data_IF_166899529712
#
_entry.id   IF_166899529712
#
_cell.length_a   1.000
_cell.length_b   1.000
_cell.length_c   1.000
_cell.angle_alpha   90.00
_cell.angle_beta   90.00
_cell.angle_gamma   90.00
#
_symmetry.space_group_name_H-M   'P 1'
#
loop_
_entity.id
_entity.type
_entity.pdbx_description
1 polymer ?
#
# COMPACT_ATOMS: atom_id res chain seq x y z
N UNK A 1 16.49 -2.30 -15.27
CA UNK A 1 17.55 -3.29 -15.37
C UNK A 1 16.69 -4.24 -16.24
N UNK A 2 17.55 -4.97 -16.84
CA UNK A 2 16.47 -5.66 -17.93
C UNK A 2 16.31 -6.72 -17.20
N UNK A 3 15.21 -7.44 -17.68
CA UNK A 3 15.18 -9.17 -17.08
C UNK A 3 13.78 -9.15 -16.28
N UNK A 4 13.42 -8.01 -15.27
CA UNK A 4 12.19 -8.13 -14.28
C UNK A 4 10.95 -8.09 -15.39
N UNK A 5 9.82 -8.96 -14.54
CA UNK A 5 8.70 -8.95 -14.89
C UNK A 5 8.40 -7.34 -15.11
N UNK A 6 7.37 -7.23 -16.43
CA UNK A 6 6.79 -5.82 -15.90
C UNK A 6 5.29 -6.06 -15.49
N UNK A 7 5.29 -6.71 -14.51
CA UNK A 7 3.76 -6.74 -13.85
C UNK A 7 3.29 -6.55 -12.99
N UNK A 8 4.51 -5.26 -12.30
CA UNK A 8 4.37 -4.62 -10.86
C UNK A 8 3.89 -3.09 -11.19
N UNK A 9 2.66 -2.75 -10.32
CA UNK A 9 2.30 -1.13 -10.14
C UNK A 9 2.52 -0.88 -9.27
N UNK A 10 3.12 0.04 -8.84
CA UNK A 10 2.79 1.24 -8.31
C UNK A 10 1.18 2.03 -8.13
N UNK A 11 0.76 2.17 -7.06
CA UNK A 11 -0.48 3.57 -7.32
C UNK A 11 -0.62 4.09 -5.47
N UNK A 12 -0.83 4.99 -5.81
CA UNK A 12 -1.23 6.07 -4.78
C UNK A 12 -2.79 6.24 -4.74
N UNK A 13 -3.34 6.46 -3.97
CA UNK A 13 -4.63 6.59 -3.73
C UNK A 13 -5.31 7.38 -2.23
N UNK A 14 -5.89 8.72 -2.53
CA UNK A 14 -6.64 9.52 -1.44
C UNK A 14 -7.88 9.24 -1.04
N UNK A 15 -8.69 8.09 -1.74
CA UNK A 15 -9.43 7.75 -1.36
C UNK A 15 -9.26 6.12 -1.02
N UNK A 16 -10.59 5.74 -0.22
CA UNK A 16 -10.52 4.32 0.19
C UNK A 16 -12.12 3.95 -0.21
N UNK A 17 -11.69 3.26 -1.57
CA UNK A 17 -13.48 2.81 -1.78
C UNK A 17 -12.96 1.06 -2.08
N UNK A 18 -13.98 0.57 -1.04
CA UNK A 18 -14.15 -1.24 -1.33
C UNK A 18 -13.43 -1.52 -2.70
N UNK A 19 -12.43 -2.29 -2.92
CA UNK A 19 -11.85 -3.48 -3.44
C UNK A 19 -11.44 -2.41 -5.07
N UNK A 20 -11.31 -0.86 -4.86
CA UNK A 20 -10.98 0.06 -5.96
C UNK A 20 -10.14 -0.72 -6.70
N UNK A 21 -9.26 -1.09 -6.34
CA UNK A 21 -7.54 -1.37 -7.30
C UNK A 21 -8.03 -2.74 -7.78
N UNK A 22 -8.49 -3.19 -7.49
CA UNK A 22 -9.14 -4.27 -8.03
C UNK A 22 -10.26 -4.27 -8.94
N UNK A 23 -10.82 -3.41 -9.13
CA UNK A 23 -12.19 -3.07 -9.65
C UNK A 23 -11.48 -2.03 -11.31
N UNK A 24 -10.69 -1.35 -11.01
CA UNK A 24 -10.31 -0.52 -11.72
C UNK A 24 -9.52 -1.33 -12.75
N UNK A 25 -8.73 -2.30 -12.31
CA UNK A 25 -7.95 -3.29 -12.79
C UNK A 25 -8.52 -4.12 -13.98
N UNK A 26 -9.51 -4.79 -13.07
CA UNK A 26 -10.46 -5.89 -14.01
C UNK A 26 -11.68 -4.78 -15.34
N UNK A 27 -11.94 -3.41 -14.61
CA UNK A 27 -12.48 -2.36 -16.06
C UNK A 27 -11.58 -2.47 -17.15
N UNK A 28 -10.20 -2.89 -17.24
CA UNK A 28 -8.82 -2.76 -17.83
C UNK A 28 -8.82 -3.93 -18.51
N UNK A 29 -9.35 -5.02 -17.95
CA UNK A 29 -9.19 -6.67 -18.70
C UNK A 29 -8.03 -7.20 -17.76
N UNK A 30 -7.66 -7.22 -16.67
CA UNK A 30 -6.04 -7.20 -15.49
C UNK A 30 -6.76 -8.16 -13.96
N UNK A 31 -6.39 -9.27 -14.23
CA UNK A 31 -6.95 -9.79 -13.34
C UNK A 31 -5.01 -9.56 -11.95
N UNK A 32 -6.08 -8.87 -10.52
CA UNK A 32 -4.59 -8.58 -9.88
C UNK A 32 -4.42 -9.64 -8.92
N UNK A 33 -3.51 -10.48 -9.17
CA UNK A 33 -2.89 -11.57 -8.23
C UNK A 33 -2.31 -11.01 -7.10
N UNK A 34 -1.96 -9.65 -7.01
CA UNK A 34 -1.26 -9.48 -5.69
C UNK A 34 -1.75 -8.10 -5.30
N UNK A 35 -1.71 -8.09 -4.37
CA UNK A 35 -2.32 -6.45 -3.69
C UNK A 35 -1.57 -6.65 -2.33
N UNK A 36 -0.45 -5.36 -2.63
CA UNK A 36 0.02 -5.12 -1.33
C UNK A 36 0.44 -3.79 -0.71
N UNK A 37 -0.33 -3.51 0.31
CA UNK A 37 -0.17 -1.84 0.94
C UNK A 37 0.99 -1.70 1.34
N UNK A 38 2.02 -0.85 1.40
CA UNK A 38 2.93 -0.93 1.41
C UNK A 38 3.64 0.73 2.11
N UNK A 39 2.04 1.82 2.00
CA UNK A 39 2.36 3.04 2.88
C UNK A 39 0.98 3.81 3.05
N UNK A 40 0.83 3.87 4.30
CA UNK A 40 -0.42 4.46 4.60
C UNK A 40 -0.28 5.61 5.37
N UNK A 41 -0.74 6.71 4.99
CA UNK A 41 -0.76 8.15 5.79
C UNK A 41 0.89 8.50 6.52
N UNK A 42 2.01 8.39 5.81
CA UNK A 42 3.10 8.59 6.50
C UNK A 42 3.91 6.98 6.90
N UNK A 43 3.17 5.96 7.22
CA UNK A 43 3.80 4.85 7.61
C UNK A 43 3.88 4.21 6.61
N UNK A 44 5.26 3.23 6.74
CA UNK A 44 5.58 2.35 6.54
C UNK A 44 6.10 0.80 6.91
N UNK A 45 5.52 -0.15 6.18
CA UNK A 45 5.83 -1.63 6.23
C UNK A 45 7.70 -2.26 6.78
N UNK A 46 8.36 -1.18 6.36
CA UNK A 46 9.88 -1.52 6.55
C UNK A 46 10.29 -2.02 7.92
N UNK A 47 10.53 -3.12 7.79
CA UNK A 47 11.50 -3.53 9.19
C UNK A 47 10.24 -5.03 9.94
N UNK A 48 9.09 -4.50 10.04
CA UNK A 48 8.21 -6.05 10.15
C UNK A 48 7.89 -6.48 8.70
N UNK A 49 8.03 -8.14 9.85
CA UNK A 49 7.82 -9.13 8.98
C UNK A 49 6.16 -9.12 8.85
N UNK A 50 5.89 -10.34 7.55
CA UNK A 50 4.55 -10.95 7.62
C UNK A 50 3.56 -11.75 8.71
N UNK A 51 2.50 -11.17 9.29
CA UNK A 51 1.95 -11.34 10.69
C UNK A 51 2.79 -10.67 11.96
N UNK A 52 3.76 -9.59 11.84
CA UNK A 52 4.29 -9.06 12.48
C UNK A 52 3.49 -8.21 13.07
N UNK A 53 3.43 -7.73 14.44
CA UNK A 53 3.10 -5.62 14.70
C UNK A 53 3.58 -5.38 15.70
N UNK A 54 3.86 -4.06 15.81
CA UNK A 54 4.45 -3.47 16.77
C UNK A 54 4.06 -2.09 17.05
N UNK A 55 4.07 -1.35 18.27
CA UNK A 55 4.05 0.35 18.76
C UNK A 55 4.56 0.93 17.62
N UNK A 56 3.64 1.96 17.32
CA UNK A 56 4.31 3.31 16.80
C UNK A 56 4.92 3.70 17.82
N UNK A 57 5.82 4.40 17.17
CA UNK A 57 7.09 5.51 17.92
C UNK A 57 5.78 6.72 18.21
N UNK A 58 7.03 7.81 18.91
CA UNK A 58 6.06 9.00 19.02
C UNK A 58 5.82 9.91 18.30
N UNK A 59 7.07 9.91 17.46
CA UNK A 59 7.14 10.51 16.04
C UNK A 59 5.83 9.96 14.83
N UNK A 60 5.67 8.88 14.63
CA UNK A 60 4.75 8.11 14.01
C UNK A 60 3.44 8.70 14.47
N UNK A 61 3.19 8.71 15.70
CA UNK A 61 2.09 9.15 16.39
C UNK A 61 1.31 10.75 16.29
N UNK A 62 2.54 11.13 16.36
CA UNK A 62 2.30 13.17 15.96
C UNK A 62 2.38 13.51 14.72
N UNK A 63 3.13 12.30 13.70
CA UNK A 63 2.82 12.28 12.12
C UNK A 63 0.96 11.95 11.80
N UNK A 64 0.64 11.27 12.12
CA UNK A 64 -0.49 10.62 12.07
C UNK A 64 -1.99 11.39 12.40
N UNK A 65 -0.84 12.21 13.55
CA UNK A 65 -2.41 13.10 14.52
C UNK A 65 -2.44 14.28 13.36
N UNK A 66 -1.31 14.67 12.21
CA UNK A 66 -1.50 15.72 11.64
C UNK A 66 -2.18 15.97 10.14
N UNK A 67 -2.32 14.52 9.74
CA UNK A 67 -3.14 14.00 8.34
C UNK A 67 -4.81 13.99 8.57
N UNK A 68 -4.95 13.95 10.22
CA UNK A 68 -6.46 13.93 10.78
C UNK A 68 -6.96 15.24 11.26
#
# INVERSE_FOLDING_TARGET
VAGRPKNEVGIILHSGRNRIIRRIFEHLGYEVKKLDRTWLAGLNKRGLRRGQWRYLTEREIVMLKHFV
#
